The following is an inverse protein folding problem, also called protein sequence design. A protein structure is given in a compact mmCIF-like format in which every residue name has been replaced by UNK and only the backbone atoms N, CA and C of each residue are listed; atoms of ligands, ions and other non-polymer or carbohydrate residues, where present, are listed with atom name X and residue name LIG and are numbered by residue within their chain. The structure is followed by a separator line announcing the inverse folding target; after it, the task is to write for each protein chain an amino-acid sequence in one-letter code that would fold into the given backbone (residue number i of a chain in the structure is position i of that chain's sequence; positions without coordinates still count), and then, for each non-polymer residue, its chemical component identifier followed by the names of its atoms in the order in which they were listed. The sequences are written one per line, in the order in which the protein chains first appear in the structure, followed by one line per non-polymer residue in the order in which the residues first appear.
data_IF_441247518464
#
_entry.id   IF_441247518464
#
_cell.length_a   1.000
_cell.length_b   1.000
_cell.length_c   1.000
_cell.angle_alpha   90.00
_cell.angle_beta   90.00
_cell.angle_gamma   90.00
#
_symmetry.space_group_name_H-M   'P 1'
#
loop_
_entity.id
_entity.type
_entity.pdbx_description
1 polymer ?
#
# COMPACT_ATOMS: atom_id res chain seq x y z
N UNK A 1 18.36 12.41 -5.15
CA UNK A 1 17.73 11.38 -3.66
C UNK A 1 17.05 10.29 -4.39
N UNK A 2 17.52 9.38 -4.10
CA UNK A 2 17.36 7.70 -5.16
C UNK A 2 15.60 7.38 -4.29
N UNK A 3 15.22 6.62 -5.20
CA UNK A 3 13.47 6.16 -4.82
C UNK A 3 13.62 4.95 -3.55
N UNK A 4 14.69 4.59 -3.58
CA UNK A 4 15.34 3.15 -2.49
C UNK A 4 15.51 3.95 -1.17
N UNK A 5 16.07 5.14 -1.06
CA UNK A 5 16.52 5.60 -0.06
C UNK A 5 15.48 6.40 0.51
N UNK A 6 14.57 6.75 0.31
CA UNK A 6 13.19 6.96 0.89
C UNK A 6 12.25 5.75 1.49
N UNK A 7 12.46 4.92 0.98
CA UNK A 7 11.74 3.22 1.30
C UNK A 7 12.37 3.17 2.28
N UNK A 8 14.61 2.92 2.69
CA UNK A 8 15.28 2.41 3.60
C UNK A 8 15.14 3.32 4.57
N UNK A 9 14.47 5.08 4.60
CA UNK A 9 13.97 5.48 5.64
C UNK A 9 13.15 5.28 6.71
N UNK A 10 12.22 4.35 5.88
CA UNK A 10 10.93 4.03 6.35
C UNK A 10 11.36 2.70 6.96
N UNK A 11 12.60 2.10 6.63
CA UNK A 11 12.64 0.42 7.32
C UNK A 11 11.90 -0.74 5.91
N UNK A 12 11.87 0.09 5.20
CA UNK A 12 11.48 -1.14 3.80
C UNK A 12 12.59 -0.79 3.29
N UNK A 13 12.56 -2.31 2.10
CA UNK A 13 13.34 -2.54 1.31
C UNK A 13 13.00 -2.52 -0.23
N UNK A 14 13.61 -2.01 -1.15
CA UNK A 14 12.92 -1.79 -2.33
C UNK A 14 13.17 -2.93 -3.22
N UNK A 15 12.45 -3.88 -4.10
CA UNK A 15 13.11 -4.98 -4.82
C UNK A 15 12.73 -4.67 -6.09
N UNK A 16 11.44 -4.01 -6.71
CA UNK A 16 11.59 -3.75 -8.30
C UNK A 16 10.85 -2.68 -7.94
N UNK A 17 11.04 -2.31 -9.28
CA UNK A 17 10.17 -1.26 -10.30
C UNK A 17 10.22 -1.47 -11.41
N UNK A 18 8.67 -1.61 -12.24
CA UNK A 18 8.39 -2.14 -13.36
C UNK A 18 7.23 -0.75 -13.69
N UNK A 19 7.56 -0.99 -15.20
CA UNK A 19 7.16 0.03 -15.88
C UNK A 19 6.02 -0.28 -16.80
N UNK A 20 4.53 -0.38 -16.92
CA UNK A 20 3.87 -1.11 -18.11
C UNK A 20 4.23 -0.51 -19.33
N UNK A 21 3.45 -1.03 -20.08
CA UNK A 21 3.68 -0.51 -21.98
C UNK A 21 2.93 0.33 -21.94
N UNK A 22 2.54 0.78 -20.91
CA UNK A 22 1.27 2.43 -21.10
C UNK A 22 2.10 3.55 -19.82
N UNK A 23 3.19 3.38 -19.52
CA UNK A 23 4.32 3.92 -18.61
C UNK A 23 3.51 3.75 -16.97
N UNK A 24 2.98 3.09 -16.67
CA UNK A 24 2.40 2.71 -15.49
C UNK A 24 3.17 2.47 -14.87
N UNK A 25 3.59 3.09 -13.55
CA UNK A 25 4.96 2.38 -12.19
C UNK A 25 4.14 1.54 -11.66
N UNK A 26 5.13 0.45 -11.47
CA UNK A 26 4.18 -0.31 -10.02
C UNK A 26 5.66 -0.33 -9.38
N UNK A 27 5.77 -0.34 -7.93
CA UNK A 27 7.04 -0.60 -6.88
C UNK A 27 6.50 -2.07 -5.76
N UNK A 28 7.65 -2.71 -5.68
CA UNK A 28 7.72 -3.79 -5.24
C UNK A 28 8.30 -3.85 -4.11
N UNK A 29 8.57 -4.25 -2.87
CA UNK A 29 9.27 -4.44 -1.38
C UNK A 29 9.62 -5.26 -0.88
N UNK A 30 10.37 -5.93 -0.38
CA UNK A 30 11.10 -7.12 0.29
C UNK A 30 9.82 -8.29 0.90
N UNK A 31 9.14 -7.59 1.35
CA UNK A 31 8.08 -8.41 2.15
C UNK A 31 6.74 -8.51 1.36
N UNK A 32 6.94 -8.64 -0.09
CA UNK A 32 5.60 -8.43 -1.03
C UNK A 32 4.38 -7.23 -1.35
N UNK A 33 5.22 -6.13 -0.50
CA UNK A 33 4.08 -5.43 -0.81
C UNK A 33 4.59 -4.62 -2.27
N UNK A 34 2.95 -5.01 -2.90
CA UNK A 34 3.13 -4.21 -4.70
C UNK A 34 2.22 -2.96 -4.14
N UNK A 35 2.75 -1.90 -4.70
CA UNK A 35 2.38 -0.70 -4.61
C UNK A 35 2.49 -0.06 -5.90
N UNK A 36 0.93 0.23 -6.52
CA UNK A 36 0.76 0.24 -7.92
C UNK A 36 0.37 1.92 -8.19
N UNK A 37 1.67 2.51 -8.42
CA UNK A 37 1.31 3.89 -8.53
C UNK A 37 0.28 5.04 -9.52
N UNK A 38 0.66 4.01 -11.17
CA UNK A 38 0.25 4.23 -12.42
C UNK A 38 1.23 5.40 -12.76
N UNK A 39 0.58 6.11 -13.70
CA UNK A 39 1.41 6.63 -14.94
C UNK A 39 1.32 8.14 -14.28
N UNK A 40 0.34 8.85 -13.93
CA UNK A 40 0.25 10.33 -13.51
C UNK A 40 0.63 10.78 -12.37
N UNK A 41 1.24 11.80 -12.30
CA UNK A 41 1.61 12.65 -10.93
C UNK A 41 2.19 11.74 -9.77
N UNK A 42 3.09 11.08 -10.17
CA UNK A 42 4.28 10.26 -9.57
C UNK A 42 4.82 10.45 -8.60
N UNK A 43 5.66 11.65 -8.72
CA UNK A 43 6.67 12.14 -7.40
C UNK A 43 5.06 12.67 -6.57
N UNK A 44 4.41 13.58 -6.60
CA UNK A 44 3.18 13.82 -5.98
C UNK A 44 2.60 12.78 -4.88
N UNK A 45 2.37 11.61 -5.89
CA UNK A 45 1.51 9.98 -4.99
C UNK A 45 3.06 9.62 -4.48
N UNK A 46 4.23 9.45 -5.11
CA UNK A 46 4.92 8.66 -3.59
C UNK A 46 5.22 9.93 -2.74
N UNK A 47 5.35 11.05 -3.11
CA UNK A 47 6.12 12.01 -1.30
C UNK A 47 4.95 11.89 -0.52
N UNK A 48 3.14 12.18 -1.37
CA UNK A 48 1.96 11.46 -0.04
C UNK A 48 2.22 10.57 0.61
N UNK A 49 2.22 8.81 -0.24
CA UNK A 49 2.59 8.09 0.37
C UNK A 49 3.85 7.78 1.47
N UNK A 50 4.69 8.72 1.29
CA UNK A 50 5.92 8.67 2.21
C UNK A 50 5.53 9.53 3.56
N UNK A 51 4.24 10.55 3.34
CA UNK A 51 3.73 11.47 4.46
C UNK A 51 3.14 10.29 5.25
N UNK A 52 2.29 9.76 4.54
CA UNK A 52 1.23 8.61 5.42
C UNK A 52 1.81 7.48 6.35
N UNK A 53 2.65 6.92 5.51
CA UNK A 53 3.22 5.56 5.18
C UNK A 53 3.50 5.66 7.10
N UNK A 54 4.33 6.12 7.99
CA UNK A 54 4.64 5.64 8.97
C UNK A 54 3.61 5.77 10.03
N UNK A 55 2.43 6.42 9.64
CA UNK A 55 1.14 6.39 10.89
C UNK A 55 0.29 5.78 10.41
N UNK A 56 0.05 5.13 8.84
CA UNK A 56 -1.36 4.49 8.92
C UNK A 56 -0.77 2.87 7.80
N UNK A 57 0.28 2.91 7.53
CA UNK A 57 0.87 1.73 6.78
C UNK A 57 1.40 0.98 7.53
N UNK A 58 2.52 1.46 8.41
CA UNK A 58 3.28 0.76 8.97
C UNK A 58 3.02 -0.39 9.89
N UNK A 59 2.07 0.55 10.92
CA UNK A 59 1.30 -0.30 11.82
C UNK A 59 0.87 -1.68 11.33
N UNK A 60 0.47 -1.81 9.75
CA UNK A 60 -0.57 -2.41 9.68
C UNK A 60 0.13 -3.35 8.69
N UNK A 61 1.59 -3.50 8.42
CA UNK A 61 2.11 -3.67 7.39
C UNK A 61 1.88 -5.07 7.12
N UNK A 62 2.16 -6.02 8.06
CA UNK A 62 2.41 -7.46 7.89
C UNK A 62 0.52 -7.64 6.91
N UNK A 63 -0.27 -7.18 7.35
CA UNK A 63 -1.64 -7.27 7.08
C UNK A 63 -2.01 -6.47 5.30
N UNK A 64 -1.21 -6.45 5.08
CA UNK A 64 -1.29 -5.61 3.87
C UNK A 64 -0.62 -6.11 2.78
N UNK A 65 -1.40 -6.52 1.52
CA UNK A 65 -0.88 -7.13 0.35
C UNK A 65 -0.39 -6.17 -0.78
N UNK A 66 -1.79 -4.99 -0.87
CA UNK A 66 -1.30 -3.90 -1.92
C UNK A 66 -1.88 -2.75 -1.59
N UNK A 67 -1.32 -1.51 -2.07
CA UNK A 67 -1.08 -0.31 -1.96
C UNK A 67 -1.68 0.16 -3.23
N UNK A 68 -2.65 0.80 -3.74
CA UNK A 68 -3.19 1.19 -5.23
C UNK A 68 -3.75 3.15 -4.99
N UNK A 69 -2.39 3.35 -5.34
CA UNK A 69 -2.36 5.35 -5.77
C UNK A 69 -2.96 5.62 -6.91
N UNK A 70 -3.27 4.56 -8.27
CA UNK A 70 -3.78 5.35 -8.88
C UNK A 70 -4.86 6.31 -9.25
N UNK A 71 -5.58 6.01 -7.68
CA UNK A 71 -6.94 7.54 -8.15
C UNK A 71 -6.12 8.61 -7.46
N UNK A 72 -6.96 9.85 -7.67
CA UNK A 72 -6.65 11.44 -7.36
C UNK A 72 -6.59 11.76 -6.17
N UNK A 73 -7.88 11.29 -5.79
CA UNK A 73 -7.72 11.62 -4.05
C UNK A 73 -7.95 10.90 -3.13
N UNK A 74 -7.17 9.60 -3.30
CA UNK A 74 -7.01 8.74 -2.53
C UNK A 74 -5.79 7.58 -2.57
N UNK A 75 -5.97 6.42 -1.66
CA UNK A 75 -5.40 5.00 -2.56
C UNK A 75 -6.49 4.17 -1.88
N UNK A 76 -6.43 2.94 -2.49
CA UNK A 76 -6.92 1.52 -2.04
C UNK A 76 -6.20 1.00 -1.29
N UNK A 77 -6.75 0.26 -0.06
CA UNK A 77 -5.89 -0.89 0.37
C UNK A 77 -6.20 -2.14 0.51
N UNK A 78 -5.16 -3.14 -0.48
CA UNK A 78 -5.53 -4.62 -0.24
C UNK A 78 -4.89 -5.79 0.53
N UNK A 79 -6.03 -5.73 1.69
CA UNK A 79 -5.65 -6.64 2.94
C UNK A 79 -5.28 -8.34 2.24
N UNK A 80 -4.25 -8.76 2.80
CA UNK A 80 -3.89 -10.27 2.83
C UNK A 80 -5.54 -11.31 3.06
N UNK A 81 -5.77 -12.54 2.46
CA UNK A 81 -7.10 -12.98 3.38
C UNK A 81 -7.42 -13.25 4.58
N UNK A 82 -6.30 -13.48 5.21
CA UNK A 82 -6.14 -14.10 6.51
C UNK A 82 -6.72 -13.00 7.32
N UNK A 83 -6.47 -11.64 6.91
CA UNK A 83 -7.53 -10.76 7.95
C UNK A 83 -8.52 -10.51 7.75
N UNK A 84 -9.13 -10.54 6.60
CA UNK A 84 -10.65 -10.40 6.45
C UNK A 84 -11.26 -11.44 7.42
N UNK A 85 -11.04 -12.56 7.24
CA UNK A 85 -11.89 -13.60 8.39
C UNK A 85 -12.23 -13.20 9.59
N UNK A 86 -11.33 -12.36 10.02
CA UNK A 86 -11.89 -11.99 11.91
C UNK A 86 -12.31 -10.39 11.79
N UNK A 87 -12.07 -9.53 10.67
CA UNK A 87 -13.13 -8.24 10.67
C UNK A 87 -14.46 -8.80 10.27
N UNK A 88 -14.63 -9.84 9.32
CA UNK A 88 -16.33 -10.49 8.82
C UNK A 88 -16.73 -11.04 10.33
N UNK A 89 -16.21 -11.62 10.95
CA UNK A 89 -16.48 -12.21 12.20
C UNK A 89 -16.54 -11.60 12.89
N UNK A 90 -16.25 -10.24 13.45
CA UNK A 90 -16.13 -9.35 14.52
C UNK A 90 -17.99 -8.79 14.02
N UNK A 91 -17.83 -8.05 12.18
CA UNK A 91 -18.97 -7.30 12.45
C UNK A 91 -20.49 -7.80 12.52
N UNK A 92 -20.04 -9.46 12.31
CA UNK A 92 -21.72 -10.10 11.82
C UNK A 92 -22.26 -10.38 13.30
N UNK A 93 -21.21 -10.76 14.73
CA UNK A 93 -21.09 -10.95 15.66
C UNK A 93 -22.02 -9.77 16.61
N UNK A 94 -21.73 -7.98 15.87
CA UNK A 94 -22.50 -7.18 16.85
C UNK A 94 -23.66 -7.11 16.41
N UNK A 95 -24.59 -7.10 15.53
CA UNK A 95 -25.38 -6.98 15.16
C UNK A 95 -26.57 -8.38 15.65
N UNK A 96 -26.36 -9.26 16.39
CA UNK A 96 -27.26 -9.97 16.86
C UNK A 96 -27.99 -10.30 18.39
N UNK A 97 -27.87 -8.97 18.60
CA UNK A 97 -28.77 -8.91 19.98
C UNK A 97 -29.87 -7.72 20.03
N UNK A 98 -31.02 -8.75 19.51
CA UNK A 98 -32.54 -8.41 19.60
C UNK A 98 -32.74 -9.17 21.49
#
# INVERSE_FOLDING_TARGET
YTLSKRFEGLGESLISLREDSRGALDIELSDGLLIKVGRAQLEHKIARLMTIYAQQIKPRRSEIRQLDLRYSNGFAVAWKKEQRQATDQASVRSNNNV
#
